data_IF_717126334072
#
_entry.id   IF_717126334072
#
_cell.length_a   1.000
_cell.length_b   1.000
_cell.length_c   1.000
_cell.angle_alpha   90.00
_cell.angle_beta   90.00
_cell.angle_gamma   90.00
#
_symmetry.space_group_name_H-M   'P 1'
#
loop_
_entity.id
_entity.type
_entity.pdbx_description
1 polymer ?
#
# COMPACT_ATOMS: atom_id res chain seq x y z
N UNK A 1 -18.34 4.94 -35.90
CA UNK A 1 -18.25 5.64 -35.76
C UNK A 1 -17.15 6.28 -36.21
N UNK A 2 -17.14 7.35 -37.12
CA UNK A 2 -16.39 7.95 -37.71
C UNK A 2 -15.36 8.82 -36.76
N UNK A 3 -13.81 9.02 -36.71
CA UNK A 3 -12.80 9.23 -35.73
C UNK A 3 -12.70 10.50 -37.01
N UNK A 4 -13.19 12.16 -36.73
CA UNK A 4 -13.16 13.40 -37.04
C UNK A 4 -12.03 13.55 -36.21
N UNK A 5 -10.54 13.12 -36.57
CA UNK A 5 -9.68 14.11 -36.51
C UNK A 5 -9.89 15.67 -36.60
N UNK A 6 -9.69 16.22 -36.07
CA UNK A 6 -9.97 17.41 -36.23
C UNK A 6 -8.51 18.20 -36.64
N UNK A 7 -8.98 18.35 -38.00
CA UNK A 7 -7.28 18.99 -38.62
C UNK A 7 -6.79 20.11 -37.92
N UNK A 8 -5.87 20.24 -37.31
CA UNK A 8 -5.17 21.92 -36.96
C UNK A 8 -4.71 22.33 -37.78
N UNK A 9 -5.69 22.96 -38.72
CA UNK A 9 -4.67 24.08 -39.29
C UNK A 9 -4.08 25.12 -38.67
N UNK A 10 -2.93 24.64 -37.92
CA UNK A 10 -1.81 25.28 -37.29
C UNK A 10 -0.53 25.61 -38.10
N UNK A 11 -0.27 26.56 -38.43
CA UNK A 11 1.67 26.66 -39.17
C UNK A 11 2.55 26.07 -38.39
N UNK A 12 2.94 25.51 -39.05
CA UNK A 12 4.26 24.54 -38.89
C UNK A 12 5.09 25.26 -37.69
N UNK A 13 5.31 25.53 -36.73
CA UNK A 13 6.04 26.22 -36.49
C UNK A 13 7.74 25.21 -36.26
N UNK A 14 8.57 26.05 -36.62
CA UNK A 14 9.93 25.44 -36.90
C UNK A 14 10.70 26.50 -35.93
N UNK A 15 11.86 25.49 -35.06
CA UNK A 15 12.46 26.27 -34.16
C UNK A 15 13.61 25.82 -34.43
N UNK A 16 14.46 26.66 -35.02
CA UNK A 16 16.15 26.83 -35.78
C UNK A 16 16.88 27.41 -34.00
N UNK A 17 18.11 27.53 -34.94
CA UNK A 17 19.17 27.53 -34.04
C UNK A 17 18.79 29.17 -33.29
N UNK A 18 18.67 29.66 -34.47
CA UNK A 18 18.07 31.81 -33.90
C UNK A 18 17.10 31.83 -33.21
N UNK A 19 16.03 30.68 -32.80
CA UNK A 19 14.87 31.41 -32.09
C UNK A 19 15.18 31.44 -30.25
N UNK A 20 16.35 30.58 -30.15
CA UNK A 20 16.60 31.22 -28.77
C UNK A 20 17.77 31.89 -28.17
N UNK A 21 18.66 32.58 -29.77
CA UNK A 21 20.10 33.83 -29.54
C UNK A 21 18.75 34.95 -28.63
N UNK A 22 19.67 35.62 -27.92
CA UNK A 22 19.10 36.88 -27.14
C UNK A 22 19.79 37.71 -27.94
N UNK A 23 19.24 39.31 -27.55
CA UNK A 23 19.16 40.18 -28.93
C UNK A 23 20.94 40.51 -28.83
N UNK A 24 21.75 40.51 -28.09
CA UNK A 24 23.66 40.28 -28.35
C UNK A 24 23.38 39.68 -29.25
N UNK A 25 23.03 38.04 -28.96
CA UNK A 25 24.04 37.23 -30.05
C UNK A 25 23.15 37.60 -31.41
N UNK A 26 21.74 37.84 -31.58
CA UNK A 26 21.48 38.03 -33.12
C UNK A 26 22.09 38.75 -33.97
N UNK A 27 22.47 40.12 -32.71
CA UNK A 27 23.23 41.07 -33.89
C UNK A 27 24.72 40.54 -34.13
N UNK A 28 25.38 39.84 -33.95
CA UNK A 28 26.69 38.80 -33.94
C UNK A 28 26.87 38.64 -35.50
N UNK A 29 27.53 38.68 -36.17
CA UNK A 29 27.73 38.46 -37.65
C UNK A 29 28.27 37.09 -37.32
N UNK A 30 28.18 36.18 -38.30
CA UNK A 30 28.88 34.85 -38.77
C UNK A 30 30.55 35.32 -38.94
N UNK A 31 31.53 34.43 -38.47
CA UNK A 31 31.91 33.21 -37.69
C UNK A 31 31.63 33.38 -36.38
N UNK A 32 31.70 34.34 -35.57
CA UNK A 32 31.60 35.13 -34.48
C UNK A 32 30.51 34.59 -33.44
N UNK A 33 29.26 34.75 -33.97
CA UNK A 33 28.39 33.89 -33.50
C UNK A 33 28.02 32.69 -33.08
N UNK A 34 29.00 31.56 -33.85
CA UNK A 34 29.34 30.46 -33.69
C UNK A 34 29.65 29.86 -32.54
N UNK A 35 30.90 30.67 -32.50
CA UNK A 35 31.98 30.49 -31.42
C UNK A 35 31.53 31.17 -29.81
N UNK A 36 30.39 32.01 -30.41
CA UNK A 36 30.03 32.51 -28.74
C UNK A 36 28.74 31.77 -27.77
N UNK A 37 28.19 31.38 -29.32
CA UNK A 37 27.01 30.67 -29.03
C UNK A 37 27.48 29.06 -27.89
N UNK A 38 29.07 28.37 -29.19
CA UNK A 38 29.11 27.56 -28.04
C UNK A 38 29.85 27.91 -26.80
N UNK A 39 30.35 28.39 -26.49
CA UNK A 39 30.73 29.25 -24.97
C UNK A 39 29.53 29.12 -24.06
N UNK A 40 28.19 29.91 -24.98
CA UNK A 40 27.12 30.03 -23.96
C UNK A 40 26.81 28.58 -23.60
N UNK A 41 26.46 27.88 -24.50
CA UNK A 41 25.91 26.25 -24.39
C UNK A 41 26.86 25.61 -23.89
N UNK A 42 27.87 25.76 -23.19
CA UNK A 42 28.65 25.55 -22.06
C UNK A 42 28.43 25.66 -20.17
N UNK A 43 27.79 27.10 -20.58
CA UNK A 43 27.09 27.75 -19.49
C UNK A 43 25.78 27.30 -18.82
N UNK A 44 25.50 26.85 -17.40
CA UNK A 44 23.74 26.10 -16.91
C UNK A 44 23.02 27.61 -17.96
N UNK A 45 22.93 28.36 -16.42
CA UNK A 45 22.26 29.97 -16.70
C UNK A 45 21.67 30.14 -18.12
N UNK A 46 22.83 30.10 -19.24
CA UNK A 46 22.69 30.77 -20.30
C UNK A 46 21.97 29.78 -21.11
N UNK A 47 21.85 27.95 -20.96
CA UNK A 47 20.98 27.39 -22.14
C UNK A 47 19.71 27.50 -21.48
N UNK A 48 19.64 27.92 -20.22
CA UNK A 48 17.82 28.53 -19.20
C UNK A 48 17.16 29.45 -19.80
N UNK A 49 18.03 30.51 -19.79
CA UNK A 49 17.96 31.44 -20.64
C UNK A 49 17.39 31.60 -22.01
N UNK A 50 18.35 30.99 -22.59
CA UNK A 50 17.92 30.54 -24.28
C UNK A 50 16.73 29.74 -24.17
N UNK A 51 16.13 28.78 -23.31
CA UNK A 51 15.08 28.18 -23.32
C UNK A 51 14.02 28.83 -23.09
N UNK A 52 13.83 29.72 -22.01
CA UNK A 52 12.82 30.45 -21.58
C UNK A 52 12.61 31.65 -23.27
N UNK A 53 13.40 31.90 -23.96
CA UNK A 53 13.43 32.47 -25.17
C UNK A 53 12.39 31.80 -25.93
N UNK A 54 12.98 30.52 -25.92
CA UNK A 54 12.22 29.94 -27.09
C UNK A 54 10.55 29.34 -26.35
N UNK A 55 10.40 29.23 -25.48
CA UNK A 55 8.93 29.03 -24.53
C UNK A 55 8.22 30.17 -25.14
N UNK A 56 9.30 31.70 -25.03
CA UNK A 56 8.37 32.65 -25.27
C UNK A 56 7.44 33.06 -26.46
N UNK A 57 8.31 32.09 -27.66
CA UNK A 57 7.53 32.01 -29.07
C UNK A 57 6.76 30.84 -28.67
N UNK A 58 7.15 29.57 -28.05
CA UNK A 58 6.04 28.55 -28.59
C UNK A 58 4.70 28.83 -27.46
N UNK A 59 4.64 29.65 -26.33
CA UNK A 59 3.28 29.36 -25.32
C UNK A 59 2.03 30.27 -25.84
N UNK A 60 2.62 31.43 -27.06
CA UNK A 60 0.74 31.61 -27.58
C UNK A 60 0.47 30.67 -28.50
N UNK A 61 1.24 30.22 -28.73
CA UNK A 61 0.70 28.85 -29.53
C UNK A 61 -0.20 27.40 -28.70
N UNK A 62 0.47 27.14 -28.07
CA UNK A 62 0.12 26.15 -26.66
C UNK A 62 -1.18 27.04 -26.26
N UNK A 63 -1.29 28.22 -25.80
CA UNK A 63 -2.64 28.88 -25.89
C UNK A 63 -3.61 28.20 -27.02
N UNK A 64 -3.46 29.37 -28.44
CA UNK A 64 -4.41 28.64 -29.10
C UNK A 64 -4.69 27.28 -29.58
N UNK A 65 -3.65 26.10 -29.28
CA UNK A 65 -3.73 24.57 -29.53
C UNK A 65 -4.86 24.68 -28.37
N UNK A 66 -4.72 24.70 -27.31
CA UNK A 66 -5.70 24.46 -25.77
C UNK A 66 -6.67 24.88 -26.48
N UNK A 67 -7.01 26.46 -26.54
CA UNK A 67 -8.62 27.03 -27.09
C UNK A 67 -9.32 26.38 -28.43
N UNK A 68 -8.50 25.68 -29.26
CA UNK A 68 -9.24 24.86 -30.04
C UNK A 68 -9.46 23.72 -30.27
N UNK A 69 -8.67 22.85 -29.12
CA UNK A 69 -9.16 21.12 -28.11
C UNK A 69 -9.85 20.92 -27.06
N UNK A 70 -10.17 22.07 -26.29
CA UNK A 70 -10.79 22.06 -25.30
C UNK A 70 -11.95 23.22 -24.93
N UNK A 71 -12.98 22.72 -24.23
CA UNK A 71 -13.89 23.29 -23.65
C UNK A 71 -13.68 24.44 -22.82
N UNK A 72 -13.62 26.39 -23.08
CA UNK A 72 -13.71 27.19 -22.05
C UNK A 72 -13.86 26.19 -20.52
N UNK A 73 -14.17 26.00 -19.60
CA UNK A 73 -14.06 25.16 -18.74
C UNK A 73 -12.83 24.49 -18.25
N UNK A 74 -12.16 24.30 -19.03
CA UNK A 74 -11.21 23.21 -18.81
C UNK A 74 -9.65 23.95 -19.26
N UNK A 75 -9.76 24.88 -20.29
CA UNK A 75 -8.63 25.47 -20.22
C UNK A 75 -8.05 26.14 -19.31
N UNK A 76 -6.86 26.00 -19.14
CA UNK A 76 -5.48 26.17 -18.01
C UNK A 76 -4.40 27.69 -18.36
N UNK A 77 -4.57 27.75 -19.92
CA UNK A 77 -3.55 28.68 -20.36
C UNK A 77 -4.20 29.84 -20.59
N UNK A 78 -5.31 29.76 -21.37
CA UNK A 78 -6.31 30.91 -21.58
C UNK A 78 -6.17 32.01 -20.88
N UNK A 79 -5.55 33.36 -21.74
CA UNK A 79 -5.68 34.57 -20.80
C UNK A 79 -4.65 34.73 -19.89
N UNK A 80 -3.51 33.52 -19.34
CA UNK A 80 -2.19 33.87 -18.72
C UNK A 80 -1.38 34.15 -18.90
N UNK A 81 -1.16 35.08 -18.51
CA UNK A 81 0.69 34.86 -18.99
C UNK A 81 1.91 34.71 -18.97
N UNK A 82 2.89 34.00 -19.69
CA UNK A 82 3.86 33.14 -19.32
C UNK A 82 4.52 33.26 -18.22
N UNK A 83 4.47 34.54 -17.33
CA UNK A 83 5.36 34.70 -16.42
C UNK A 83 3.86 34.45 -15.23
N UNK A 84 3.16 34.28 -15.37
CA UNK A 84 1.84 33.97 -14.57
C UNK A 84 1.80 32.56 -14.45
N UNK A 85 2.06 31.68 -16.10
CA UNK A 85 1.82 30.24 -16.29
C UNK A 85 2.72 29.82 -15.36
N UNK A 86 4.36 30.27 -15.47
CA UNK A 86 5.03 29.13 -15.44
C UNK A 86 5.93 30.08 -13.54
N UNK A 87 4.76 30.63 -12.97
CA UNK A 87 4.27 30.07 -11.54
C UNK A 87 3.30 29.20 -10.91
N UNK A 88 2.14 28.65 -12.02
CA UNK A 88 1.44 27.96 -11.84
C UNK A 88 1.93 26.38 -12.08
N UNK A 89 1.92 25.47 -10.91
CA UNK A 89 2.16 23.69 -11.32
C UNK A 89 1.27 23.65 -12.54
N UNK A 90 0.17 23.23 -12.41
CA UNK A 90 -1.09 23.64 -13.04
C UNK A 90 -1.04 24.53 -14.27
N UNK A 91 -0.84 25.61 -14.91
CA UNK A 91 -0.54 25.87 -16.05
C UNK A 91 0.73 25.09 -16.87
N UNK A 92 1.75 24.61 -15.89
CA UNK A 92 2.78 24.34 -16.40
C UNK A 92 2.63 22.90 -16.71
N UNK A 93 1.78 22.01 -16.46
CA UNK A 93 1.99 20.58 -16.35
C UNK A 93 0.97 20.41 -18.18
N UNK A 94 -0.05 21.51 -17.99
CA UNK A 94 -1.02 21.88 -19.22
C UNK A 94 0.08 22.06 -20.37
N UNK A 95 1.12 22.51 -20.29
CA UNK A 95 1.77 23.28 -21.39
C UNK A 95 2.46 22.40 -21.87
N UNK A 96 3.31 21.43 -20.90
CA UNK A 96 4.11 20.25 -21.14
C UNK A 96 3.17 19.31 -21.97
N UNK A 97 1.97 19.16 -21.59
CA UNK A 97 1.04 18.12 -21.71
C UNK A 97 0.75 18.38 -23.27
N UNK A 98 -0.01 19.18 -23.60
CA UNK A 98 -0.24 20.28 -25.11
C UNK A 98 1.17 20.29 -26.24
N UNK A 99 2.38 20.60 -25.27
CA UNK A 99 3.88 20.90 -26.20
C UNK A 99 3.82 19.61 -26.91
N UNK A 100 4.20 18.04 -25.62
CA UNK A 100 4.18 16.66 -26.18
C UNK A 100 3.59 16.26 -27.41
N UNK A 101 2.15 16.57 -26.85
CA UNK A 101 0.81 16.05 -28.13
C UNK A 101 1.40 16.83 -29.93
N UNK A 102 1.71 18.43 -29.42
CA UNK A 102 1.75 18.90 -30.59
C UNK A 102 2.90 18.66 -31.17
N UNK A 103 4.26 18.40 -30.47
CA UNK A 103 5.24 17.63 -31.27
C UNK A 103 5.27 16.30 -31.43
N UNK A 104 4.27 15.88 -31.34
CA UNK A 104 4.16 14.29 -31.35
C UNK A 104 3.10 14.52 -33.08
N UNK A 105 2.54 15.16 -32.80
CA UNK A 105 1.57 15.48 -34.28
C UNK A 105 2.40 16.39 -35.22
N UNK A 106 3.57 16.95 -35.09
CA UNK A 106 4.23 17.42 -35.99
C UNK A 106 3.93 18.96 -35.91
N UNK A 107 3.34 19.20 -35.41
CA UNK A 107 2.82 20.81 -35.06
C UNK A 107 4.08 21.65 -35.19
N UNK A 108 5.21 21.35 -33.65
CA UNK A 108 6.26 21.97 -33.90
C UNK A 108 7.74 20.93 -34.40
N UNK A 109 8.40 21.43 -35.73
CA UNK A 109 9.55 21.12 -35.99
C UNK A 109 10.53 22.12 -35.20
N UNK A 110 11.55 20.73 -34.26
CA UNK A 110 12.67 21.25 -33.13
C UNK A 110 13.99 20.74 -34.22
N UNK A 111 15.10 21.79 -34.21
CA UNK A 111 15.99 21.32 -34.65
C UNK A 111 17.32 21.11 -34.18
N UNK A 112 17.61 19.96 -34.29
CA UNK A 112 19.00 19.83 -33.59
C UNK A 112 20.39 20.87 -34.11
N UNK A 113 21.79 20.57 -33.17
CA UNK A 113 23.02 20.98 -33.59
C UNK A 113 23.56 21.07 -35.00
N UNK A 114 22.98 20.51 -35.62
CA UNK A 114 23.27 19.82 -36.91
C UNK A 114 22.81 20.25 -38.48
N UNK A 115 21.37 20.93 -38.04
CA UNK A 115 20.32 21.04 -38.53
C UNK A 115 19.36 20.15 -39.02
N UNK A 116 19.16 19.34 -38.44
CA UNK A 116 18.44 18.16 -38.74
C UNK A 116 17.03 17.84 -37.59
N UNK A 117 16.16 17.87 -38.18
CA UNK A 117 14.67 17.48 -37.35
C UNK A 117 15.30 16.95 -36.17
N UNK A 118 14.90 16.59 -34.87
CA UNK A 118 14.61 16.51 -33.57
C UNK A 118 13.21 15.45 -33.58
N UNK A 119 13.08 14.47 -33.98
CA UNK A 119 11.95 13.24 -34.21
C UNK A 119 11.51 12.99 -32.61
N UNK A 120 10.65 12.43 -32.44
CA UNK A 120 9.66 12.02 -31.21
C UNK A 120 10.48 11.01 -30.18
N UNK A 121 11.21 10.49 -30.93
CA UNK A 121 12.16 9.16 -30.89
C UNK A 121 13.10 9.43 -30.65
N UNK A 122 13.77 11.05 -30.83
CA UNK A 122 14.86 11.23 -30.37
C UNK A 122 15.31 12.55 -29.22
N UNK A 123 14.69 12.32 -27.94
CA UNK A 123 14.37 13.27 -27.12
C UNK A 123 15.28 13.87 -26.64
N UNK A 124 16.40 12.75 -26.80
CA UNK A 124 17.84 12.93 -26.02
C UNK A 124 18.89 13.98 -27.09
N UNK A 125 18.20 14.28 -28.24
CA UNK A 125 19.15 15.12 -28.87
C UNK A 125 19.18 16.23 -28.52
N UNK A 126 20.15 16.99 -28.74
CA UNK A 126 20.45 18.63 -28.22
C UNK A 126 19.59 19.70 -29.71
N UNK A 127 18.63 20.25 -28.71
CA UNK A 127 17.92 20.95 -29.76
C UNK A 127 19.37 22.41 -29.94
N UNK A 128 19.42 22.81 -31.05
CA UNK A 128 20.22 23.97 -30.87
C UNK A 128 19.85 25.26 -31.18
N UNK A 129 18.21 25.98 -30.75
CA UNK A 129 17.51 27.01 -30.03
C UNK A 129 18.11 26.97 -28.83
N UNK A 130 18.46 26.19 -27.99
CA UNK A 130 19.10 26.39 -26.38
C UNK A 130 19.83 25.54 -25.71
N UNK A 131 20.66 24.45 -26.50
CA UNK A 131 21.43 23.31 -26.30
C UNK A 131 21.18 22.49 -24.89
N UNK A 132 20.11 22.20 -24.78
CA UNK A 132 19.27 20.98 -24.02
C UNK A 132 18.96 20.07 -24.99
N UNK A 133 18.46 19.52 -24.14
CA UNK A 133 18.07 17.76 -24.78
C UNK A 133 16.19 18.45 -24.88
N UNK A 134 15.43 17.53 -25.92
CA UNK A 134 13.78 17.94 -24.93
C UNK A 134 13.48 17.38 -23.72
N UNK A 135 14.11 16.06 -23.39
CA UNK A 135 14.15 15.56 -22.00
C UNK A 135 14.73 16.87 -20.68
N UNK A 136 15.83 17.29 -21.22
CA UNK A 136 16.19 18.35 -20.35
C UNK A 136 15.41 19.42 -19.85
N UNK A 137 14.69 19.72 -21.59
CA UNK A 137 14.02 20.96 -20.91
C UNK A 137 12.18 20.80 -19.88
N UNK A 138 11.97 19.57 -20.56
CA UNK A 138 10.70 19.41 -19.76
C UNK A 138 11.02 19.14 -18.37
N UNK A 139 12.13 18.17 -17.97
CA UNK A 139 12.62 18.13 -16.49
C UNK A 139 12.86 19.60 -15.66
N UNK A 140 13.30 20.88 -16.48
CA UNK A 140 13.11 21.92 -16.15
C UNK A 140 11.73 22.48 -15.73
N UNK A 141 11.12 22.04 -15.98
CA UNK A 141 9.61 22.77 -16.02
C UNK A 141 9.00 21.79 -15.24
N UNK A 142 9.39 20.55 -14.97
CA UNK A 142 8.53 19.72 -13.72
C UNK A 142 9.56 20.04 -12.85
N UNK A 143 10.50 20.29 -12.70
CA UNK A 143 11.47 20.55 -11.31
C UNK A 143 10.54 21.87 -10.88
N UNK A 144 10.60 22.72 -11.60
CA UNK A 144 9.58 24.19 -11.46
C UNK A 144 8.30 23.96 -10.98
N UNK A 145 7.16 23.44 -11.61
CA UNK A 145 6.20 22.68 -10.89
C UNK A 145 6.20 22.26 -9.65
N UNK A 146 7.20 20.83 -9.40
CA UNK A 146 7.33 20.51 -7.88
C UNK A 146 8.20 21.62 -6.90
N UNK A 147 8.65 22.42 -7.37
CA UNK A 147 8.81 23.25 -6.57
C UNK A 147 7.83 24.30 -5.76
N UNK A 148 6.65 24.59 -7.18
CA UNK A 148 5.90 25.51 -6.82
C UNK A 148 4.94 24.44 -5.57
N UNK A 149 4.52 23.26 -6.34
CA UNK A 149 3.75 22.22 -5.28
C UNK A 149 4.37 22.02 -3.65
N UNK A 150 5.60 21.76 -3.79
CA UNK A 150 5.95 21.60 -2.28
C UNK A 150 6.71 22.98 -1.65
N UNK A 151 6.73 24.17 -2.53
CA UNK A 151 6.72 25.82 -1.37
C UNK A 151 6.87 25.32 -0.07
N UNK A 152 5.53 25.11 0.54
CA UNK A 152 5.24 24.80 1.93
C UNK A 152 6.38 23.65 2.70
N UNK A 153 7.12 22.75 1.89
CA UNK A 153 7.46 21.40 2.45
C UNK A 153 8.98 21.11 1.94
N UNK A 154 10.20 22.43 2.37
CA UNK A 154 11.57 21.91 1.74
C UNK A 154 11.66 20.90 1.82
N UNK A 155 11.86 20.01 2.85
CA UNK A 155 12.09 18.57 3.30
C UNK A 155 12.17 17.53 2.11
N UNK A 156 10.59 17.77 1.71
CA UNK A 156 9.83 16.74 0.83
C UNK A 156 10.71 17.38 -1.01
N UNK A 157 10.56 18.41 -0.84
CA UNK A 157 11.43 19.23 -2.40
C UNK A 157 12.79 18.64 -2.83
N UNK A 158 13.51 18.81 -1.56
CA UNK A 158 14.62 17.82 -2.22
C UNK A 158 14.78 17.13 -2.35
N UNK A 159 14.07 15.95 -2.04
CA UNK A 159 13.98 14.10 -2.28
C UNK A 159 13.25 14.64 -3.55
N UNK A 160 12.29 14.91 -4.22
CA UNK A 160 11.39 14.64 -5.31
C UNK A 160 12.21 15.61 -6.91
N UNK A 161 12.89 16.73 -6.28
CA UNK A 161 13.89 17.29 -7.64
C UNK A 161 14.54 16.55 -8.04
N UNK A 162 14.39 16.09 -9.45
CA UNK A 162 15.70 15.55 -9.86
C UNK A 162 15.14 14.15 -10.11
N UNK A 163 13.77 13.56 -9.37
CA UNK A 163 13.41 12.41 -9.47
C UNK A 163 11.74 11.84 -10.36
N UNK A 164 11.29 13.08 -10.54
CA UNK A 164 10.40 13.34 -11.33
C UNK A 164 10.57 13.24 -12.42
N UNK A 165 10.33 12.57 -13.01
CA UNK A 165 10.54 12.58 -14.56
C UNK A 165 9.65 12.95 -15.90
N UNK A 166 8.52 12.25 -15.23
CA UNK A 166 7.01 12.35 -16.22
C UNK A 166 5.86 13.69 -15.77
N UNK A 167 5.55 14.35 -16.12
CA UNK A 167 4.43 15.52 -16.38
C UNK A 167 3.25 14.43 -15.42
N UNK A 168 3.28 13.36 -15.63
CA UNK A 168 1.68 12.35 -15.40
C UNK A 168 2.09 12.25 -13.58
N UNK A 169 2.81 12.71 -12.75
CA UNK A 169 3.11 12.23 -11.69
C UNK A 169 2.69 13.84 -11.00
N UNK A 170 2.39 14.58 -11.94
CA UNK A 170 2.20 15.93 -11.37
C UNK A 170 0.51 15.92 -10.34
N UNK A 171 0.03 15.49 -10.70
CA UNK A 171 -1.42 15.53 -10.13
C UNK A 171 -1.48 14.71 -9.04
N UNK A 172 -0.10 13.65 -9.31
CA UNK A 172 -0.44 12.71 -7.68
C UNK A 172 0.79 13.62 -6.59
N UNK A 173 1.29 14.35 -7.23
CA UNK A 173 2.26 15.08 -6.53
C UNK A 173 1.63 16.10 -5.69
N UNK A 174 0.26 16.61 -6.21
CA UNK A 174 -0.45 17.72 -5.83
C UNK A 174 -1.38 17.05 -4.58
N UNK A 175 -1.60 15.58 -4.95
CA UNK A 175 -2.11 15.04 -3.62
C UNK A 175 -1.44 14.51 -2.17
N UNK A 176 -0.05 14.09 -2.43
CA UNK A 176 0.84 13.87 -1.43
C UNK A 176 1.81 15.46 -1.25
N UNK A 177 0.99 16.62 -1.34
CA UNK A 177 1.97 17.97 -0.63
C UNK A 177 0.78 18.09 0.52
N UNK A 178 -0.56 17.45 0.06
CA UNK A 178 -1.60 17.89 1.30
C UNK A 178 -1.22 17.08 2.28
N UNK A 179 -0.44 15.55 2.44
CA UNK A 179 0.03 15.16 3.40
C UNK A 179 0.69 15.78 4.65
N UNK A 180 0.89 15.19 5.69
CA UNK A 180 1.34 15.88 6.93
C UNK A 180 2.61 15.35 6.66
N UNK A 181 3.47 16.19 7.04
CA UNK A 181 4.94 16.20 6.74
C UNK A 181 5.82 15.01 7.04
N UNK A 182 5.66 14.57 7.88
CA UNK A 182 6.77 13.25 8.31
C UNK A 182 5.99 12.54 7.66
N UNK A 183 4.78 11.71 7.62
CA UNK A 183 4.12 11.02 6.38
C UNK A 183 4.86 11.01 5.91
N UNK A 184 4.50 12.32 4.45
CA UNK A 184 4.67 12.26 3.35
C UNK A 184 6.52 11.53 3.57
N UNK A 185 7.33 12.23 4.07
CA UNK A 185 8.82 11.91 4.47
C UNK A 185 8.95 10.41 4.41
N UNK A 186 8.63 9.87 5.59
CA UNK A 186 8.22 7.95 5.37
C UNK A 186 7.88 7.78 4.50
N UNK A 187 7.33 8.14 3.73
CA UNK A 187 6.39 7.45 2.28
C UNK A 187 7.41 8.13 0.70
N UNK A 188 7.83 8.71 1.12
CA UNK A 188 8.93 9.31 0.20
C UNK A 188 10.43 8.10 0.23
N UNK A 189 10.88 7.91 1.69
CA UNK A 189 11.56 7.03 2.04
C UNK A 189 11.48 5.84 2.07
N UNK A 190 10.17 5.18 1.91
CA UNK A 190 9.72 4.14 1.69
C UNK A 190 9.76 3.43 0.03
N UNK A 191 9.48 4.42 -0.79
CA UNK A 191 9.48 4.15 -2.19
C UNK A 191 10.81 4.31 -2.66
N UNK A 192 11.51 5.16 -2.09
CA UNK A 192 13.36 5.64 -2.19
C UNK A 192 13.43 5.97 -3.93
N UNK A 193 14.00 6.03 -4.70
CA UNK A 193 14.56 6.55 -6.24
C UNK A 193 13.29 5.99 -7.01
N UNK A 194 12.65 4.79 -6.76
CA UNK A 194 11.56 4.50 -7.99
C UNK A 194 10.26 5.28 -7.09
N UNK A 195 9.69 6.35 -6.45
CA UNK A 195 9.12 7.62 -5.84
C UNK A 195 8.46 8.10 -7.15
N UNK A 196 8.97 8.42 -8.37
CA UNK A 196 8.28 9.09 -9.59
C UNK A 196 7.82 7.97 -10.57
N UNK A 197 8.55 6.72 -10.57
CA UNK A 197 7.71 6.17 -11.40
C UNK A 197 6.48 5.31 -10.53
N UNK A 198 6.57 5.09 -9.24
CA UNK A 198 5.27 4.53 -8.02
C UNK A 198 4.21 5.62 -8.24
N UNK A 199 4.70 6.83 -8.37
CA UNK A 199 3.36 7.77 -8.53
C UNK A 199 2.66 8.13 -10.07
N UNK A 200 2.85 7.56 -11.07
CA UNK A 200 2.72 7.42 -12.46
C UNK A 200 1.77 6.14 -11.79
N UNK A 201 1.95 5.35 -11.83
CA UNK A 201 1.25 3.76 -11.53
C UNK A 201 0.64 3.51 -10.67
N UNK A 202 0.59 4.96 -9.48
CA UNK A 202 -0.42 4.15 -8.53
C UNK A 202 -1.70 4.45 -8.83
N UNK A 203 -2.85 3.91 -8.49
CA UNK A 203 -4.09 4.46 -8.44
C UNK A 203 -4.53 5.77 -7.49
N UNK A 204 -5.05 6.61 -7.80
CA UNK A 204 -5.52 7.85 -7.04
C UNK A 204 -6.44 7.24 -5.87
N UNK A 205 -7.10 6.68 -5.56
CA UNK A 205 -7.77 5.94 -4.67
C UNK A 205 -6.92 5.37 -3.85
N UNK A 206 -6.08 4.31 -4.24
CA UNK A 206 -4.63 4.61 -2.71
C UNK A 206 -4.02 5.61 -2.33
N UNK A 207 -3.46 5.96 -3.20
CA UNK A 207 -2.95 7.54 -2.85
C UNK A 207 -3.93 8.65 -1.95
N UNK A 208 -4.76 8.39 -2.07
CA UNK A 208 -6.24 9.39 -1.16
C UNK A 208 -6.09 8.05 0.36
N UNK A 209 -5.90 7.38 0.35
CA UNK A 209 -5.84 6.49 1.13
C UNK A 209 -4.97 6.43 2.15
N UNK A 210 -3.74 6.36 1.53
CA UNK A 210 -2.36 6.74 2.09
C UNK A 210 -2.48 7.87 2.75
N UNK A 211 -2.96 9.19 2.07
CA UNK A 211 -3.28 9.99 3.01
C UNK A 211 -3.86 10.00 4.28
N UNK A 212 -4.53 8.88 4.74
CA UNK A 212 -5.32 8.54 6.10
C UNK A 212 -4.40 8.38 7.32
N UNK A 213 -2.96 7.94 6.34
CA UNK A 213 -2.23 7.31 7.60
C UNK A 213 -0.89 8.43 8.12
N UNK A 214 -1.01 8.14 9.58
CA UNK A 214 0.19 9.17 10.35
C UNK A 214 1.46 8.26 9.62
N UNK A 215 2.41 9.29 10.46
CA UNK A 215 3.94 9.30 10.03
C UNK A 215 4.46 7.67 10.88
N UNK A 216 3.60 7.59 11.61
CA UNK A 216 4.20 5.99 13.13
C UNK A 216 3.64 5.17 12.03
N UNK A 217 2.25 5.19 11.37
CA UNK A 217 2.21 3.75 10.39
C UNK A 217 3.09 3.68 9.60
N UNK A 218 3.20 4.84 8.50
CA UNK A 218 3.92 4.06 7.25
C UNK A 218 5.50 4.45 7.78
N UNK A 219 6.11 4.79 9.18
CA UNK A 219 7.26 4.40 9.69
C UNK A 219 7.41 2.82 10.10
N UNK A 220 6.29 2.38 10.60
CA UNK A 220 6.28 1.43 11.18
C UNK A 220 5.92 0.39 9.92
N UNK A 221 5.40 0.48 9.08
CA UNK A 221 4.96 -0.61 7.60
C UNK A 221 6.76 -0.84 6.74
N UNK A 222 7.40 0.56 7.05
CA UNK A 222 8.31 0.49 6.34
C UNK A 222 9.47 -0.34 6.98
N UNK A 223 9.51 -0.04 8.51
CA UNK A 223 10.31 -1.41 9.20
C UNK A 223 10.00 -2.73 8.87
N UNK A 224 8.54 -2.70 8.62
CA UNK A 224 8.44 -4.33 9.24
C UNK A 224 8.38 -5.10 7.59
N UNK A 225 7.30 -4.19 6.62
CA UNK A 225 8.06 -4.64 5.12
C UNK A 225 9.01 -4.61 4.18
N UNK A 226 10.26 -3.78 4.95
CA UNK A 226 11.29 -3.40 4.34
C UNK A 226 11.36 -3.53 2.78
N UNK A 227 11.79 -3.94 1.90
CA UNK A 227 12.07 -4.16 0.53
C UNK A 227 10.27 -4.39 -0.23
N UNK A 228 9.56 -4.68 0.55
CA UNK A 228 7.61 -5.22 0.29
C UNK A 228 6.97 -3.98 0.71
N UNK A 229 7.68 -2.91 1.20
CA UNK A 229 7.12 -1.70 1.39
C UNK A 229 6.03 -1.11 0.76
N UNK A 230 6.90 -1.23 -0.76
CA UNK A 230 6.27 -0.53 -2.03
C UNK A 230 4.91 -1.18 -2.20
N UNK A 231 4.96 -2.32 -2.21
CA UNK A 231 3.69 -3.54 -2.47
C UNK A 231 2.49 -2.49 -1.72
N UNK A 232 2.29 -1.25 -0.63
CA UNK A 232 1.40 -0.60 -0.01
C UNK A 232 0.51 -0.21 -1.66
N UNK A 233 1.28 0.40 -2.42
CA UNK A 233 0.66 0.57 -3.37
C UNK A 233 -0.02 -0.43 -4.66
N UNK A 234 -0.65 -1.42 -4.19
CA UNK A 234 -1.07 -3.16 -4.94
C UNK A 234 -2.30 -2.75 -3.96
N UNK A 235 -1.93 -2.99 -2.66
CA UNK A 235 -3.12 -2.94 -1.27
C UNK A 235 -4.95 -2.43 -1.97
N UNK A 236 -5.83 -2.84 -1.69
CA UNK A 236 -6.96 -2.57 -1.30
C UNK A 236 -6.83 -0.76 -0.70
N UNK A 237 -7.30 0.27 -1.28
CA UNK A 237 -7.82 1.41 -0.52
C UNK A 237 -8.59 1.18 0.95
N UNK A 238 -9.64 0.83 0.71
CA UNK A 238 -10.45 0.52 2.12
C UNK A 238 -9.20 -0.42 3.11
N UNK A 239 -8.99 -1.19 2.97
CA UNK A 239 -7.83 -1.86 4.12
C UNK A 239 -6.72 -0.65 4.35
N UNK A 240 -6.26 0.24 3.43
CA UNK A 240 -5.25 1.11 4.06
C UNK A 240 -6.02 1.92 4.82
N UNK A 241 -7.34 2.31 4.49
CA UNK A 241 -7.60 3.44 5.77
C UNK A 241 -8.29 2.85 6.56
N UNK A 242 -8.93 1.33 7.05
CA UNK A 242 -8.98 0.80 7.76
C UNK A 242 -8.10 0.72 8.92
N UNK A 243 -6.43 0.47 8.64
CA UNK A 243 -5.11 0.27 9.18
C UNK A 243 -5.18 1.63 10.00
N UNK A 244 -5.10 3.00 9.03
CA UNK A 244 -4.89 3.99 9.52
C UNK A 244 -6.35 4.77 10.20
N UNK A 245 -7.14 3.97 10.41
CA UNK A 245 -8.41 4.68 11.68
C UNK A 245 -8.35 3.54 12.74
N UNK A 246 -7.69 2.26 12.62
CA UNK A 246 -8.11 1.42 13.69
C UNK A 246 -6.29 1.05 15.07
N UNK A 247 -5.54 0.96 13.74
CA UNK A 247 -4.47 1.37 14.24
C UNK A 247 -3.92 2.52 15.20
N UNK A 248 -4.07 2.15 16.31
CA UNK A 248 -3.62 3.69 17.16
C UNK A 248 -1.90 3.65 17.91
N UNK A 249 -1.59 2.31 17.32
CA UNK A 249 -0.32 2.61 18.22
C UNK A 249 0.87 1.65 17.00
N UNK A 250 2.25 2.03 17.09
CA UNK A 250 3.22 1.40 16.66
C UNK A 250 3.25 -0.08 16.53
N UNK A 251 3.16 -0.59 17.96
CA UNK A 251 3.44 -2.12 18.38
C UNK A 251 2.26 -2.76 17.40
N UNK A 252 1.45 -2.30 17.69
CA UNK A 252 -0.24 -3.29 16.59
C UNK A 252 0.24 -3.58 15.07
N UNK A 253 1.27 -2.93 14.31
CA UNK A 253 2.04 -2.69 13.26
C UNK A 253 2.95 -3.79 13.34
N UNK A 254 4.04 -3.46 14.23
CA UNK A 254 4.99 -3.91 14.54
C UNK A 254 4.81 -5.66 14.83
N UNK A 255 3.64 -6.03 15.45
CA UNK A 255 3.33 -7.47 16.03
C UNK A 255 2.93 -8.07 15.39
N UNK A 256 2.14 -7.78 13.60
CA UNK A 256 2.10 -8.08 12.69
C UNK A 256 3.24 -8.23 11.83
N UNK A 257 3.72 -7.85 11.78
CA UNK A 257 4.90 -8.00 10.79
C UNK A 257 4.59 -7.83 9.87
N UNK A 258 5.67 -9.08 8.90
CA UNK A 258 5.28 -9.56 7.37
C UNK A 258 4.00 -9.79 7.13
N UNK A 259 3.50 -10.37 8.13
CA UNK A 259 2.34 -10.80 7.57
C UNK A 259 0.95 -10.34 7.57
N UNK A 260 1.21 -8.80 7.43
CA UNK A 260 -0.14 -7.91 6.78
C UNK A 260 -0.04 -7.76 5.14
N UNK A 261 0.64 -8.65 4.37
CA UNK A 261 0.48 -9.12 3.22
C UNK A 261 -0.15 -10.36 3.36
N UNK A 262 -0.82 -11.09 4.15
CA UNK A 262 -2.08 -11.92 3.87
C UNK A 262 -3.64 -11.37 4.44
N UNK A 263 -3.68 -10.53 4.44
CA UNK A 263 -4.56 -9.62 5.27
C UNK A 263 -5.24 -8.63 3.86
N UNK A 264 -6.09 -9.13 2.89
CA UNK A 264 -6.75 -8.56 2.06
C UNK A 264 -7.97 -8.01 2.03
N UNK A 265 -8.71 -8.38 3.58
CA UNK A 265 -10.38 -8.07 3.95
C UNK A 265 -9.86 -6.26 4.99
N UNK A 266 -10.65 -5.43 4.51
CA UNK A 266 -10.60 -4.28 5.69
C UNK A 266 -11.06 -4.75 7.35
N UNK A 267 -12.72 -5.20 6.78
CA UNK A 267 -12.78 -5.62 8.03
C UNK A 267 -11.87 -6.08 9.07
N UNK A 268 -11.13 -7.50 8.32
CA UNK A 268 -10.22 -8.08 9.19
C UNK A 268 -9.03 -6.97 9.83
N UNK A 269 -9.22 -5.97 9.55
CA UNK A 269 -8.01 -4.66 9.86
C UNK A 269 -9.14 -4.14 11.37
N UNK A 270 -10.42 -3.89 11.03
CA UNK A 270 -11.35 -3.26 12.01
C UNK A 270 -11.59 -4.50 13.31
N UNK A 271 -11.16 -5.45 13.03
CA UNK A 271 -11.10 -6.52 14.26
C UNK A 271 -10.04 -6.63 14.40
N UNK A 272 -8.94 -6.99 14.03
CA UNK A 272 -7.91 -6.67 14.86
C UNK A 272 -7.01 -5.23 15.70
N UNK A 273 -7.78 -4.28 14.77
CA UNK A 273 -7.53 -2.90 15.72
C UNK A 273 -8.58 -3.17 16.90
N UNK A 274 -9.53 -3.62 17.07
CA UNK A 274 -9.88 -3.77 18.48
C UNK A 274 -8.99 -4.45 19.70
N UNK A 275 -8.65 -5.83 19.00
CA UNK A 275 -7.71 -6.39 20.01
C UNK A 275 -6.74 -5.39 21.21
N UNK A 276 -7.11 -5.69 22.28
CA UNK A 276 -6.36 -4.93 23.44
C UNK A 276 -4.63 -5.01 23.27
N UNK A 277 -4.63 -3.41 23.98
CA UNK A 277 -3.58 -2.91 23.71
C UNK A 277 -3.64 -2.18 25.50
N UNK A 278 -2.29 -2.59 26.11
CA UNK A 278 -2.39 -2.15 27.23
C UNK A 278 -0.59 -1.14 27.41
N UNK A 279 -0.74 -0.31 28.10
CA UNK A 279 0.21 0.62 28.56
C UNK A 279 0.89 0.29 29.52
N UNK A 280 2.19 -0.05 29.06
CA UNK A 280 3.51 -0.81 29.98
C UNK A 280 4.43 0.22 30.09
N UNK A 281 4.44 1.39 29.83
CA UNK A 281 5.61 2.37 30.01
C UNK A 281 6.55 2.44 31.43
N UNK A 282 5.47 2.73 32.40
CA UNK A 282 6.01 2.63 33.77
C UNK A 282 6.62 1.14 34.00
N UNK A 283 5.81 -0.04 33.86
CA UNK A 283 6.84 -0.96 33.91
C UNK A 283 7.82 -1.41 33.01
N UNK A 284 7.83 -0.94 31.94
CA UNK A 284 9.25 -0.81 31.01
C UNK A 284 10.63 0.53 31.91
N UNK A 285 9.55 1.19 32.24
CA UNK A 285 10.71 2.03 33.08
C UNK A 285 11.14 1.58 34.29
N UNK A 286 10.53 1.11 35.16
CA UNK A 286 10.90 -0.02 36.61
C UNK A 286 12.44 -1.04 35.92
N UNK A 287 11.65 -1.65 34.76
CA UNK A 287 12.61 -2.51 34.53
C UNK A 287 14.38 -2.21 34.05
N UNK A 288 13.92 -0.84 33.46
CA UNK A 288 15.27 0.15 32.62
C UNK A 288 15.37 0.65 34.06
N UNK A 289 15.17 1.46 35.20
CA UNK A 289 16.18 1.55 36.32
C UNK A 289 16.53 0.22 36.99
N UNK A 290 15.85 -0.44 37.09
CA UNK A 290 16.85 -1.63 37.76
C UNK A 290 18.33 -1.68 37.48
N UNK A 291 18.48 -1.58 36.10
CA UNK A 291 19.43 -2.13 34.53
C UNK A 291 20.90 -0.80 34.42
N UNK A 292 19.67 0.45 35.28
CA UNK A 292 20.64 1.77 35.13
C UNK A 292 20.02 2.26 34.07
N UNK A 293 19.53 1.68 32.95
CA UNK A 293 19.39 2.36 31.51
C UNK A 293 18.22 3.71 31.99
N UNK A 294 18.30 4.91 31.32
CA UNK A 294 17.33 5.78 30.85
C UNK A 294 16.09 5.51 30.53
N UNK A 295 15.33 6.10 30.76
CA UNK A 295 13.69 6.25 30.84
C UNK A 295 13.16 6.60 29.24
N UNK A 296 12.32 5.78 29.11
CA UNK A 296 11.72 5.87 27.77
C UNK A 296 11.56 7.50 27.18
N UNK A 297 11.24 7.66 26.18
CA UNK A 297 10.82 8.83 25.95
C UNK A 297 9.49 9.16 25.41
N UNK A 298 8.84 8.05 25.37
CA UNK A 298 7.37 8.01 24.62
C UNK A 298 6.83 6.42 25.10
N UNK A 299 5.39 6.38 25.22
CA UNK A 299 4.95 5.37 25.81
C UNK A 299 4.97 3.82 24.90
N UNK A 300 4.94 2.73 25.70
CA UNK A 300 5.09 1.73 25.25
C UNK A 300 3.85 1.25 25.78
N UNK A 301 3.57 0.38 24.43
CA UNK A 301 2.40 -0.70 24.42
C UNK A 301 2.21 -2.20 24.35
N UNK A 302 1.85 -2.84 25.06
CA UNK A 302 1.96 -4.76 25.02
C UNK A 302 0.52 -4.53 24.13
N UNK A 303 0.57 -5.49 22.88
CA UNK A 303 -0.88 -5.48 22.15
C UNK A 303 -1.04 -7.08 22.05
N UNK A 304 -2.31 -7.26 22.32
CA UNK A 304 -2.82 -8.84 21.80
C UNK A 304 -2.46 -9.50 21.10
N UNK A 305 -1.85 -8.59 19.88
CA UNK A 305 -1.21 -9.34 18.29
C UNK A 305 0.36 -9.65 18.94
N UNK A 306 0.53 -9.21 19.56
CA UNK A 306 2.12 -9.48 20.33
C UNK A 306 2.08 -11.00 20.82
N UNK A 307 0.67 -11.15 21.67
CA UNK A 307 0.70 -12.09 22.44
C UNK A 307 0.31 -13.33 21.55
N UNK A 308 -0.57 -13.06 20.52
CA UNK A 308 -1.26 -13.87 19.74
C UNK A 308 0.01 -14.68 18.63
N UNK A 309 0.96 -13.87 18.26
CA UNK A 309 2.17 -14.22 17.69
C UNK A 309 2.64 -15.58 18.90
N UNK A 310 3.14 -15.24 19.78
CA UNK A 310 3.64 -16.31 20.85
C UNK A 310 3.06 -17.20 21.22
N UNK A 311 1.70 -17.19 20.84
CA UNK A 311 -0.05 -18.03 21.07
C UNK A 311 0.27 -18.67 20.32
N UNK A 312 0.13 -18.79 18.71
CA UNK A 312 0.17 -19.27 17.49
C UNK A 312 1.09 -19.76 16.62
N UNK A 313 2.42 -18.93 17.39
CA UNK A 313 3.92 -19.28 16.59
C UNK A 313 3.97 -19.24 15.11
N UNK A 314 4.17 -20.32 14.39
CA UNK A 314 4.39 -20.63 13.22
C UNK A 314 2.99 -20.29 12.11
N UNK A 315 2.01 -20.57 12.93
CA UNK A 315 0.64 -20.31 12.50
C UNK A 315 0.14 -19.40 12.12
N UNK A 316 0.65 -17.91 13.21
CA UNK A 316 0.02 -16.56 12.94
C UNK A 316 -0.13 -16.21 11.88
N UNK A 317 0.47 -15.72 11.10
CA UNK A 317 0.49 -15.69 9.69
C UNK A 317 -0.51 -15.88 8.78
N UNK A 318 -0.80 -17.75 9.00
CA UNK A 318 -1.58 -18.10 8.41
C UNK A 318 -3.32 -17.51 8.65
N UNK A 319 -3.39 -17.50 10.51
CA UNK A 319 -4.87 -16.73 10.66
C UNK A 319 -4.89 -15.72 10.55
N UNK A 320 -4.41 -14.45 10.40
CA UNK A 320 -4.28 -13.40 10.42
C UNK A 320 -4.88 -13.40 8.84
N UNK A 321 -4.81 -14.20 7.88
CA UNK A 321 -5.62 -14.13 6.71
C UNK A 321 -6.53 -14.95 6.64
N UNK A 322 -7.55 -15.43 8.15
CA UNK A 322 -8.54 -15.85 8.04
C UNK A 322 -9.52 -14.44 8.30
N UNK A 323 -11.13 -15.17 7.63
CA UNK A 323 -12.41 -13.87 8.22
C UNK A 323 -12.40 -13.19 9.04
N UNK A 324 -13.04 -12.46 9.14
CA UNK A 324 -13.12 -11.48 10.45
C UNK A 324 -14.06 -11.59 11.42
N UNK A 325 -15.11 -12.71 11.00
CA UNK A 325 -15.82 -13.40 12.38
C UNK A 325 -14.43 -14.91 13.23
N UNK A 326 -14.09 -14.98 12.04
CA UNK A 326 -12.54 -16.25 13.04
C UNK A 326 -11.59 -15.12 13.89
N UNK A 327 -11.12 -14.18 13.08
CA UNK A 327 -9.97 -13.64 13.98
C UNK A 327 -11.02 -12.88 15.06
N UNK A 328 -12.08 -12.13 15.34
CA UNK A 328 -13.20 -11.90 16.51
C UNK A 328 -12.50 -12.87 17.62
N UNK A 329 -12.70 -14.31 17.10
CA UNK A 329 -12.71 -15.33 17.83
C UNK A 329 -11.34 -15.83 18.22
N UNK A 330 -10.83 -15.87 17.70
CA UNK A 330 -8.75 -15.72 17.88
C UNK A 330 -9.05 -14.82 19.26
N UNK A 331 -9.22 -13.21 18.59
CA UNK A 331 -8.84 -12.58 20.11
C UNK A 331 -9.64 -12.93 21.10
N UNK A 332 -10.85 -13.32 21.52
CA UNK A 332 -11.01 -13.74 22.02
C UNK A 332 -10.25 -15.15 22.76
N UNK A 333 -9.93 -16.11 22.29
CA UNK A 333 -8.90 -16.93 22.81
C UNK A 333 -7.63 -16.36 23.61
N UNK A 334 -6.96 -15.03 23.09
CA UNK A 334 -6.02 -14.75 23.23
C UNK A 334 -6.31 -13.87 24.65
N UNK A 335 -7.85 -13.27 24.92
CA UNK A 335 -7.95 -12.24 25.58
C UNK A 335 -7.82 -13.40 27.26
N UNK A 336 -8.63 -14.44 26.76
CA UNK A 336 -8.58 -15.39 28.27
C UNK A 336 -7.56 -16.38 28.66
N UNK A 337 -6.40 -16.60 27.75
CA UNK A 337 -5.12 -17.40 27.57
C UNK A 337 -4.48 -15.80 28.64
N UNK A 338 -4.80 -14.64 28.03
CA UNK A 338 -4.21 -13.83 28.88
C UNK A 338 -4.13 -13.37 30.39
N UNK A 339 -5.36 -14.11 30.83
CA UNK A 339 -6.19 -13.45 32.02
C UNK A 339 -5.92 -14.98 32.73
N UNK A 340 -5.74 -15.84 31.93
CA UNK A 340 -5.23 -17.37 32.97
C UNK A 340 -4.12 -17.29 33.64
N UNK A 341 -4.18 -17.84 34.51
CA UNK A 341 -2.92 -17.78 35.63
C UNK A 341 -1.89 -18.35 35.20
N UNK A 342 -0.79 -17.91 35.42
CA UNK A 342 0.70 -18.67 34.55
C UNK A 342 0.56 -19.82 34.83
N UNK A 343 0.57 -20.73 35.58
CA UNK A 343 0.77 -22.20 35.82
C UNK A 343 -0.10 -22.72 34.81
N UNK A 344 -1.18 -22.56 34.43
CA UNK A 344 -2.30 -23.83 33.45
C UNK A 344 -2.18 -22.55 31.73
N UNK A 345 -1.58 -21.60 32.25
CA UNK A 345 -1.19 -20.64 30.65
C UNK A 345 -0.53 -21.78 30.04
N UNK A 346 0.55 -22.18 30.46
CA UNK A 346 1.33 -22.85 28.73
C UNK A 346 0.53 -24.16 28.24
N UNK A 347 -0.21 -24.96 29.35
CA UNK A 347 -0.78 -26.09 29.47
C UNK A 347 -2.05 -25.56 27.72
N UNK A 348 -2.40 -24.49 28.49
CA UNK A 348 -3.61 -23.81 27.04
C UNK A 348 -3.01 -23.84 25.91
N UNK A 349 -2.26 -23.35 25.53
CA UNK A 349 -0.94 -22.80 24.94
C UNK A 349 -0.36 -24.29 23.82
N UNK A 350 -0.31 -25.16 24.69
CA UNK A 350 0.42 -26.20 24.15
C UNK A 350 -0.84 -27.12 23.27
N UNK A 351 -1.73 -26.87 24.14
CA UNK A 351 -3.09 -27.73 23.31
C UNK A 351 -3.67 -26.79 21.85
N UNK A 352 -3.60 -25.21 21.92
CA UNK A 352 -3.78 -24.16 20.84
C UNK A 352 -2.89 -24.98 19.67
N UNK A 353 -1.70 -24.87 19.78
CA UNK A 353 -0.53 -25.32 18.93
C UNK A 353 -0.50 -26.87 18.24
N UNK A 354 -1.02 -27.75 19.16
CA UNK A 354 -1.36 -29.52 19.12
C UNK A 354 -2.62 -29.42 18.18
N UNK A 355 -3.50 -28.11 18.73
CA UNK A 355 -4.55 -28.31 17.93
C UNK A 355 -3.94 -27.95 16.25
N UNK A 356 -3.28 -26.77 16.03
CA UNK A 356 -3.18 -26.69 14.87
C UNK A 356 -2.32 -26.72 14.36
N UNK A 357 -1.14 -27.60 14.61
CA UNK A 357 -0.25 -28.34 14.09
C UNK A 357 -0.85 -29.95 13.69
N UNK A 358 -2.13 -30.38 14.28
CA UNK A 358 -2.69 -31.15 13.53
C UNK A 358 -3.04 -30.94 13.02
N UNK A 359 -4.47 -30.01 13.13
CA UNK A 359 -5.87 -30.34 12.16
C UNK A 359 -5.93 -28.88 11.49
N UNK A 360 -5.31 -28.24 11.83
CA UNK A 360 -5.81 -26.79 10.69
C UNK A 360 -5.66 -26.80 9.74
N UNK A 361 -4.74 -27.47 8.98
CA UNK A 361 -4.39 -27.29 7.48
C UNK A 361 -5.38 -28.20 6.77
N UNK A 362 -5.89 -29.26 7.46
CA UNK A 362 -7.16 -30.26 7.31
C UNK A 362 -8.49 -29.61 7.24
N UNK A 363 -8.85 -28.67 8.46
CA UNK A 363 -10.01 -28.04 8.63
C UNK A 363 -10.46 -26.28 7.88
N UNK A 364 -11.82 -26.59 7.11
CA UNK A 364 -11.88 -25.65 6.14
C UNK A 364 -12.80 -24.87 7.49
N UNK A 365 -12.72 -23.39 6.70
CA UNK A 365 -13.08 -22.71 7.65
C UNK A 365 -14.59 -22.51 8.17
N UNK A 366 -15.50 -23.43 7.50
CA UNK A 366 -16.85 -23.51 8.07
C UNK A 366 -17.07 -24.75 9.17
N UNK A 367 -15.94 -25.48 8.85
CA UNK A 367 -15.78 -26.48 10.30
C UNK A 367 -15.34 -25.98 11.60
N UNK A 368 -14.12 -25.19 11.36
CA UNK A 368 -13.76 -24.02 12.63
C UNK A 368 -15.06 -23.50 12.84
N UNK A 369 -15.98 -22.88 12.11
CA UNK A 369 -17.09 -22.43 12.69
C UNK A 369 -17.82 -23.81 13.45
N UNK A 370 -18.08 -24.78 12.82
CA UNK A 370 -18.84 -25.88 13.63
C UNK A 370 -18.41 -26.24 14.96
N UNK A 371 -16.99 -26.33 14.80
CA UNK A 371 -16.10 -26.54 16.23
C UNK A 371 -16.56 -25.56 17.42
N UNK A 372 -17.31 -24.36 17.01
CA UNK A 372 -17.99 -23.51 17.60
C UNK A 372 -16.55 -22.15 17.77
N UNK A 373 -15.31 -22.13 17.38
CA UNK A 373 -14.29 -21.66 17.48
C UNK A 373 -14.73 -19.90 16.97
N UNK A 374 -15.97 -19.67 16.69
CA UNK A 374 -16.64 -18.49 16.58
C UNK A 374 -18.37 -18.63 17.37
N UNK A 375 -19.24 -17.53 17.59
CA UNK A 375 -20.18 -17.83 17.70
C UNK A 375 -20.93 -17.06 19.55
N UNK A 376 -21.62 -17.04 19.60
CA UNK A 376 -22.22 -16.46 21.26
C UNK A 376 -21.74 -17.52 22.47
N UNK A 377 -21.56 -18.40 22.05
CA UNK A 377 -21.34 -19.38 23.25
C UNK A 377 -19.66 -20.07 21.98
N UNK A 378 -18.70 -19.43 22.11
CA UNK A 378 -17.34 -20.21 21.70
C UNK A 378 -16.83 -21.42 22.44
N UNK A 379 -16.72 -22.45 21.83
CA UNK A 379 -15.58 -23.77 22.01
C UNK A 379 -14.56 -23.31 22.96
N UNK A 380 -13.73 -23.81 23.37
CA UNK A 380 -12.56 -23.39 23.79
C UNK A 380 -11.65 -24.23 22.93
N UNK A 381 -10.32 -23.86 22.91
CA UNK A 381 -9.30 -24.72 21.60
C UNK A 381 -9.38 -26.53 22.22
N UNK A 382 -9.54 -26.51 23.77
CA UNK A 382 -9.40 -28.06 24.21
C UNK A 382 -10.24 -28.74 23.84
N UNK A 383 -11.71 -27.92 23.97
CA UNK A 383 -13.03 -28.59 23.36
C UNK A 383 -12.35 -29.15 21.72
N UNK A 384 -12.51 -28.44 21.15
CA UNK A 384 -12.17 -28.21 19.82
C UNK A 384 -11.10 -29.26 19.78
N UNK A 385 -10.00 -29.20 19.96
CA UNK A 385 -8.73 -30.53 20.05
C UNK A 385 -9.33 -31.92 20.76
N UNK A 386 -9.76 -31.82 21.84
CA UNK A 386 -10.67 -33.62 22.02
C UNK A 386 -11.94 -33.65 21.22
N UNK A 387 -12.90 -32.98 20.49
CA UNK A 387 -13.16 -33.32 19.57
C UNK A 387 -12.64 -34.54 18.56
N UNK A 388 -11.73 -33.35 17.82
CA UNK A 388 -11.17 -33.77 16.54
C UNK A 388 -10.20 -34.73 16.87
N UNK A 389 -9.71 -34.77 18.00
CA UNK A 389 -8.94 -36.41 18.36
C UNK A 389 -10.09 -37.47 18.62
N UNK A 390 -11.04 -36.99 19.66
CA UNK A 390 -11.92 -38.55 19.55
C UNK A 390 -12.61 -38.18 18.34
N UNK A 391 -12.83 -38.01 17.24
CA UNK A 391 -13.52 -38.25 15.58
C UNK A 391 -12.48 -39.10 14.95
N UNK A 392 -10.89 -38.70 15.07
CA UNK A 392 -9.79 -39.52 14.43
C UNK A 392 -9.60 -40.51 15.05
N UNK A 393 -9.67 -40.57 15.84
CA UNK A 393 -9.68 -41.94 16.68
C UNK A 393 -10.69 -42.83 16.90
N UNK A 394 -11.34 -42.60 16.75
CA UNK A 394 -12.54 -43.61 16.49
C UNK A 394 -12.76 -44.61 15.47
N UNK A 395 -13.09 -45.78 15.31
CA UNK A 395 -12.75 -46.84 15.00
C UNK A 395 -13.91 -46.47 13.05
N UNK A 396 -13.55 -46.73 12.62
CA UNK A 396 -14.53 -46.41 10.97
C UNK A 396 -14.29 -45.13 10.67
N UNK A 397 -14.10 -44.30 11.41
CA UNK A 397 -13.86 -42.65 10.95
C UNK A 397 -12.42 -42.40 10.31
N UNK A 398 -11.82 -42.02 11.46
CA UNK A 398 -10.33 -41.60 11.04
C UNK A 398 -9.63 -40.70 10.63
N UNK A 399 -8.73 -40.69 9.77
CA UNK A 399 -8.30 -39.91 8.63
C UNK A 399 -9.02 -39.58 7.18
N UNK A 400 -9.88 -40.27 7.10
CA UNK A 400 -10.58 -40.29 5.74
C UNK A 400 -11.60 -39.66 6.20
N UNK A 401 -12.47 -39.71 7.21
CA UNK A 401 -13.43 -38.81 7.84
C UNK A 401 -12.86 -36.85 7.61
N UNK A 402 -11.63 -36.95 7.95
CA UNK A 402 -11.37 -35.08 7.52
C UNK A 402 -10.85 -34.90 6.36
N UNK A 403 -10.15 -36.03 5.90
CA UNK A 403 -9.79 -35.46 4.45
C UNK A 403 -11.23 -35.61 3.01
N UNK A 404 -12.59 -36.47 3.48
CA UNK A 404 -13.88 -36.55 3.04
C UNK A 404 -14.93 -36.15 3.21
N UNK A 405 -15.78 -36.92 4.06
CA UNK A 405 -17.26 -36.48 5.23
C UNK A 405 -17.23 -35.01 5.27
N UNK A 406 -15.96 -34.75 6.45
CA UNK A 406 -15.96 -33.09 7.24
C UNK A 406 -15.99 -32.21 6.35
N UNK A 407 -15.63 -32.00 5.32
CA UNK A 407 -15.69 -31.18 4.37
C UNK A 407 -16.90 -30.89 3.17
N UNK A 408 -18.02 -31.76 3.65
CA UNK A 408 -19.19 -31.79 2.87
C UNK A 408 -20.42 -30.67 4.21
N UNK A 409 -21.24 -30.37 3.17
CA UNK A 409 -22.34 -29.77 4.11
C UNK A 409 -22.60 -30.31 5.56
N UNK A 410 -23.13 -31.62 4.99
CA UNK A 410 -23.92 -32.73 5.89
C UNK A 410 -23.24 -33.05 6.96
N UNK A 411 -21.20 -33.20 6.90
CA UNK A 411 -20.65 -33.83 7.31
C UNK A 411 -20.45 -32.17 8.75
N UNK A 412 -20.31 -30.98 8.19
CA UNK A 412 -20.20 -29.61 9.07
C UNK A 412 -21.72 -29.77 9.79
N UNK A 413 -22.97 -30.51 9.58
CA UNK A 413 -23.72 -30.64 9.99
C UNK A 413 -23.83 -31.55 11.31
N UNK A 414 -23.21 -32.60 10.93
CA UNK A 414 -23.20 -33.44 11.62
C UNK A 414 -22.21 -33.25 12.63
N UNK A 415 -20.98 -32.60 12.82
CA UNK A 415 -20.02 -32.02 13.72
C UNK A 415 -20.70 -31.02 14.41
N UNK A 416 -21.51 -30.16 13.37
CA UNK A 416 -22.40 -29.10 14.25
C UNK A 416 -23.55 -29.83 15.50
N UNK A 417 -24.12 -30.83 15.32
CA UNK A 417 -25.01 -31.85 16.48
C UNK A 417 -23.87 -32.20 17.02
N UNK A 418 -22.90 -32.79 17.01
CA UNK A 418 -22.07 -33.15 18.19
C UNK A 418 -21.62 -32.73 18.84
N UNK A 419 -20.98 -31.03 18.19
CA UNK A 419 -20.57 -30.38 19.60
C UNK A 419 -21.86 -29.99 20.06
N UNK A 420 -23.02 -29.26 19.94
CA UNK A 420 -24.18 -29.31 20.98
C UNK A 420 -24.88 -30.56 21.63
N UNK A 421 -24.37 -31.76 21.22
CA UNK A 421 -24.74 -32.74 22.48
C UNK A 421 -23.63 -33.17 23.21
N UNK A 422 -22.12 -32.41 22.99
CA UNK A 422 -21.15 -32.31 23.93
C UNK A 422 -21.51 -30.95 25.20
N UNK A 423 -21.89 -30.47 24.33
CA UNK A 423 -22.56 -28.50 25.15
C UNK A 423 -23.31 -29.28 26.21
N UNK A 424 -24.58 -29.72 25.63
CA UNK A 424 -25.63 -30.25 26.70
C UNK A 424 -24.91 -31.39 27.17
N UNK A 425 -24.41 -32.22 27.45
CA UNK A 425 -23.82 -33.40 28.35
C UNK A 425 -22.51 -32.52 29.23
N UNK A 426 -22.33 -31.02 29.00
CA UNK A 426 -21.67 -30.56 29.82
C UNK A 426 -22.72 -29.74 30.81
N UNK A 427 -23.41 -29.67 30.83
CA UNK A 427 -24.21 -28.67 30.93
C UNK A 427 -25.31 -29.15 32.22
N UNK A 428 -25.52 -30.32 32.04
CA UNK A 428 -25.85 -31.75 32.75
C UNK A 428 -25.14 -32.29 33.81
N UNK A 429 -23.44 -32.05 33.48
CA UNK A 429 -22.77 -32.23 34.52
C UNK A 429 -22.16 -33.92 34.27
N UNK A 430 -22.12 -34.68 32.93
CA UNK A 430 -22.28 -35.66 32.69
C UNK A 430 -20.53 -35.42 31.94
N UNK A 431 -19.70 -34.48 31.72
CA UNK A 431 -18.51 -33.89 31.48
C UNK A 431 -17.86 -33.02 32.17
N UNK A 432 -16.87 -33.43 33.46
CA UNK A 432 -16.33 -32.85 34.16
C UNK A 432 -15.14 -32.47 33.90
N UNK A 433 -14.13 -32.43 32.74
CA UNK A 433 -13.26 -33.07 31.77
C UNK A 433 -13.26 -32.26 30.50
N UNK A 434 -12.31 -31.58 29.72
CA UNK A 434 -12.26 -31.55 28.37
C UNK A 434 -11.78 -32.79 27.96
N UNK A 435 -11.15 -33.29 28.66
CA UNK A 435 -10.35 -34.44 28.32
C UNK A 435 -11.20 -35.76 28.16
N UNK A 436 -11.77 -35.68 29.20
CA UNK A 436 -12.93 -36.48 28.98
C UNK A 436 -13.77 -36.78 27.67
N UNK A 437 -13.88 -35.82 26.90
CA UNK A 437 -14.65 -35.90 25.55
C UNK A 437 -13.63 -36.39 24.50
N UNK A 438 -12.43 -36.49 24.17
CA UNK A 438 -12.35 -37.49 23.34
C UNK A 438 -12.71 -39.32 23.83
N UNK A 439 -12.00 -39.52 24.72
CA UNK A 439 -12.89 -40.95 25.56
C UNK A 439 -14.25 -41.23 24.91
N UNK A 440 -14.63 -40.24 25.33
CA UNK A 440 -16.34 -40.56 24.89
C UNK A 440 -16.75 -40.26 23.66
N UNK A 441 -16.21 -39.44 22.75
CA UNK A 441 -16.22 -39.68 21.04
C UNK A 441 -15.73 -41.09 20.33
N UNK A 442 -14.13 -41.66 21.11
CA UNK A 442 -14.11 -42.51 20.73
C UNK A 442 -14.57 -43.85 21.39
N UNK A 443 -15.17 -44.07 22.49
CA UNK A 443 -15.15 -45.39 23.10
C UNK A 443 -16.42 -45.75 23.49
N UNK A 444 -17.08 -44.22 23.13
CA UNK A 444 -19.02 -44.67 23.43
C UNK A 444 -20.13 -44.37 21.83
N UNK A 445 -20.89 -45.33 22.09
CA UNK A 445 -21.70 -45.20 21.36
C UNK A 445 -23.10 -43.80 21.17
N UNK A 446 -22.59 -43.21 22.28
CA UNK A 446 -24.08 -42.25 22.88
C UNK A 446 -23.30 -41.07 22.47
N UNK A 447 -22.32 -40.34 21.39
CA UNK A 447 -22.15 -38.99 20.79
C UNK A 447 -22.07 -39.80 19.39
N UNK A 448 -22.61 -40.85 19.00
CA UNK A 448 -22.66 -41.54 17.68
C UNK A 448 -23.43 -41.17 16.76
N UNK A 449 -24.44 -40.83 16.83
CA UNK A 449 -25.93 -40.43 16.68
C UNK A 449 -25.78 -39.38 15.38
N UNK A 450 -25.27 -38.25 15.39
CA UNK A 450 -24.40 -37.55 14.74
C UNK A 450 -23.70 -37.57 13.68
N UNK A 451 -23.06 -39.01 13.64
CA UNK A 451 -21.68 -39.04 12.86
C UNK A 451 -21.64 -40.90 12.37
N UNK A 452 -23.18 -41.18 12.85
CA UNK A 452 -22.57 -42.67 12.96
C UNK A 452 -22.96 -43.42 10.86
N UNK A 453 -23.16 -42.62 10.28
CA UNK A 453 -23.55 -42.46 8.54
C UNK A 453 -22.12 -42.35 8.17
N UNK A 454 -21.29 -42.46 8.94
CA UNK A 454 -19.88 -41.80 8.10
C UNK A 454 -19.00 -43.31 8.94
N UNK A 455 -19.53 -43.85 9.96
CA UNK A 455 -18.61 -44.78 10.49
C UNK A 455 -18.84 -46.06 9.65
N UNK A 456 -17.62 -46.32 9.42
CA UNK A 456 -17.23 -47.38 8.41
C UNK A 456 -16.39 -48.44 8.82
N UNK A 457 -17.28 -49.66 9.00
CA UNK A 457 -15.88 -50.71 9.57
C UNK A 457 -15.34 -51.10 8.54
N UNK A 458 -14.27 -51.89 8.29
CA UNK A 458 -13.63 -52.40 7.47
C UNK A 458 -13.55 -54.06 7.63
#
# INVERSE_FOLDING_TARGET
MSDVRAQLETPLLIIGDGEGDGPVLSLVPPPFKGILRNTFNKMEGQRQDRLMRVVGEIYPILQRIEAKALPESERRLAGVSLTTAMRKDECIERALRIFVSAWNSNVFRLIDTTGKQVTPDKGRSFMGACGLTIEQAQMYFIDRAVKSIFRKNPKALKRLVGVIRSPDALPRLRVLSQFQQLAMTELIQGFGTSIGQALVEIDPDVLYAMATLKAYHLRALRQVLRSGFKNIATWQPDTIRALGVHFTCVEQIRDIGEAFGSITDPEAITVLGKWEIRDITDKVNEERASRGEPKVSGHKFETDLGLADKIFGSWFTAMLGMPPDILEGLGNVVKDIRTTDKVDRKDKIDRIQLFCDRYLEMLPLDVLRALGIVGKTPSTFGEALYICEGLFTKPGLGRKFFEGPLQTPEGIKALTALKEQVGDMRKNGSIKSEAEIQQLIQNSDMLDGPVAQYITFR
#
